data_IF_922413066198
#
_entry.id   IF_922413066198
#
_cell.length_a   1.000
_cell.length_b   1.000
_cell.length_c   1.000
_cell.angle_alpha   90.00
_cell.angle_beta   90.00
_cell.angle_gamma   90.00
#
_symmetry.space_group_name_H-M   'P 1'
#
loop_
_entity.id
_entity.type
_entity.pdbx_description
1 polymer ?
#
# COMPACT_ATOMS: atom_id res chain seq x y z
N UNK A 1 -24.29 -28.69 -27.14
CA UNK A 1 -22.69 -28.59 -27.61
C UNK A 1 -22.76 -27.02 -26.99
N UNK A 2 -23.14 -26.27 -26.33
CA UNK A 2 -22.63 -25.28 -25.82
C UNK A 2 -21.97 -24.91 -24.33
N UNK A 3 -21.94 -26.24 -23.66
CA UNK A 3 -21.68 -26.78 -22.06
C UNK A 3 -20.34 -26.36 -21.96
N UNK A 4 -19.53 -27.17 -22.88
CA UNK A 4 -18.26 -27.34 -22.60
C UNK A 4 -16.71 -26.15 -23.46
N UNK A 5 -17.57 -25.24 -24.16
CA UNK A 5 -16.64 -23.95 -24.41
C UNK A 5 -16.24 -23.09 -23.12
N UNK A 6 -17.34 -22.73 -22.44
CA UNK A 6 -17.13 -21.40 -20.87
C UNK A 6 -16.50 -22.28 -19.89
N UNK A 7 -16.84 -23.94 -19.68
CA UNK A 7 -15.56 -24.51 -18.93
C UNK A 7 -14.28 -24.36 -19.37
N UNK A 8 -13.89 -24.50 -20.75
CA UNK A 8 -12.67 -24.56 -20.87
C UNK A 8 -12.12 -23.14 -20.89
N UNK A 9 -12.65 -22.00 -21.00
CA UNK A 9 -12.00 -20.70 -21.14
C UNK A 9 -12.23 -20.48 -19.79
N UNK A 10 -13.07 -20.55 -18.86
CA UNK A 10 -13.23 -20.72 -17.28
C UNK A 10 -11.54 -21.42 -17.04
N UNK A 11 -11.50 -22.68 -17.18
CA UNK A 11 -9.78 -23.30 -16.69
C UNK A 11 -8.91 -22.70 -17.12
N UNK A 12 -9.10 -22.14 -18.21
CA UNK A 12 -7.65 -21.44 -19.22
C UNK A 12 -7.51 -20.35 -18.16
N UNK A 13 -8.62 -19.29 -18.49
CA UNK A 13 -8.38 -17.96 -17.29
C UNK A 13 -8.03 -18.15 -15.56
N UNK A 14 -8.29 -19.37 -15.01
CA UNK A 14 -8.02 -19.62 -13.70
C UNK A 14 -6.82 -20.24 -13.71
N UNK A 15 -6.06 -20.79 -14.54
CA UNK A 15 -4.95 -21.51 -14.73
C UNK A 15 -3.83 -20.35 -15.09
N UNK A 16 -4.28 -19.17 -16.33
CA UNK A 16 -3.46 -17.72 -16.05
C UNK A 16 -3.34 -17.00 -15.38
N UNK A 17 -4.58 -17.22 -14.29
CA UNK A 17 -4.53 -16.63 -13.06
C UNK A 17 -3.67 -17.08 -11.93
N UNK A 18 -3.44 -18.85 -12.13
CA UNK A 18 -2.21 -19.22 -11.24
C UNK A 18 -1.11 -19.03 -11.79
N UNK A 19 -0.89 -18.89 -13.36
CA UNK A 19 0.67 -18.46 -13.66
C UNK A 19 0.87 -16.93 -13.87
N UNK A 20 -0.21 -16.12 -13.22
CA UNK A 20 0.31 -14.97 -13.29
C UNK A 20 0.64 -14.72 -11.13
N UNK A 21 1.37 -14.62 -10.88
CA UNK A 21 2.11 -14.74 -9.67
C UNK A 21 1.11 -13.92 -8.67
N UNK A 22 0.58 -13.66 -7.20
CA UNK A 22 0.15 -12.93 -6.91
C UNK A 22 0.83 -11.06 -6.96
N UNK A 23 -0.56 -10.61 -6.30
CA UNK A 23 -0.45 -9.22 -6.40
C UNK A 23 -0.36 -8.86 -4.93
N UNK A 24 0.47 -8.07 -4.16
CA UNK A 24 0.64 -8.50 -2.51
C UNK A 24 0.65 -6.16 -2.51
N UNK A 25 -0.32 -5.65 -1.60
CA UNK A 25 -0.56 -4.29 -1.46
C UNK A 25 0.60 -4.20 -0.02
N UNK A 26 1.31 -3.17 -0.40
CA UNK A 26 1.98 -2.50 0.85
C UNK A 26 1.34 -1.04 1.38
N UNK A 27 0.58 -0.51 1.81
CA UNK A 27 0.73 1.00 2.23
C UNK A 27 2.15 1.47 2.69
N UNK A 28 2.37 2.92 2.32
CA UNK A 28 2.90 3.45 2.58
C UNK A 28 3.11 4.49 2.46
N UNK A 29 4.07 5.56 3.42
CA UNK A 29 4.04 6.81 3.59
C UNK A 29 5.52 7.35 3.50
N UNK A 30 5.82 8.13 4.54
CA UNK A 30 7.24 8.90 4.59
C UNK A 30 7.91 8.40 5.61
N UNK A 31 7.07 7.67 6.37
CA UNK A 31 7.27 6.61 8.18
C UNK A 31 8.73 6.11 8.65
N UNK A 32 8.89 5.60 9.41
CA UNK A 32 9.99 4.26 9.43
C UNK A 32 8.96 3.41 9.88
N UNK A 33 7.78 3.81 10.27
CA UNK A 33 7.06 2.21 10.31
C UNK A 33 6.43 1.54 8.97
N UNK A 34 5.91 2.20 7.73
CA UNK A 34 5.93 2.01 6.54
C UNK A 34 7.10 1.10 5.89
N UNK A 35 7.88 1.94 6.09
CA UNK A 35 9.79 1.13 5.38
C UNK A 35 9.85 0.05 6.08
N UNK A 36 9.61 -0.64 7.63
CA UNK A 36 9.68 -1.20 7.95
C UNK A 36 9.05 -2.63 8.11
N UNK A 37 7.93 -1.99 7.57
CA UNK A 37 6.40 -3.33 6.85
C UNK A 37 6.60 -3.47 5.25
N UNK A 38 7.88 -2.78 4.41
CA UNK A 38 8.11 -3.00 3.11
C UNK A 38 9.56 -3.75 3.83
N UNK A 39 10.34 -3.37 4.57
CA UNK A 39 11.42 -4.70 4.81
C UNK A 39 11.01 -5.81 5.21
N UNK A 40 10.33 -6.05 5.74
CA UNK A 40 9.32 -6.94 6.30
C UNK A 40 9.03 -7.97 5.67
N UNK A 41 8.33 -7.57 4.60
CA UNK A 41 7.87 -8.31 3.38
C UNK A 41 8.71 -8.69 2.52
N UNK A 42 9.87 -7.63 2.48
CA UNK A 42 11.21 -8.82 1.64
C UNK A 42 11.64 -9.65 2.67
N UNK A 43 12.37 -9.81 3.78
CA UNK A 43 12.73 -10.72 4.57
C UNK A 43 12.11 -11.49 4.80
N UNK A 44 10.90 -11.80 4.83
CA UNK A 44 10.19 -12.92 4.87
C UNK A 44 9.06 -12.94 4.52
N UNK A 45 8.20 -12.78 3.69
CA UNK A 45 7.49 -13.25 2.23
C UNK A 45 7.24 -12.94 0.99
N UNK A 46 8.38 -12.17 0.57
CA UNK A 46 8.75 -12.07 -0.57
C UNK A 46 8.90 -13.19 -1.87
N UNK A 47 8.27 -13.16 -2.61
CA UNK A 47 8.42 -14.39 -3.88
C UNK A 47 8.70 -13.83 -4.90
N UNK A 48 9.63 -14.71 -5.76
CA UNK A 48 10.08 -14.20 -7.16
C UNK A 48 9.03 -13.88 -8.28
N UNK A 49 7.84 -14.42 -8.01
CA UNK A 49 6.78 -14.27 -9.25
C UNK A 49 5.52 -13.10 -8.18
N UNK A 50 5.94 -12.41 -7.25
CA UNK A 50 5.07 -11.87 -6.50
C UNK A 50 5.57 -10.10 -7.42
N UNK A 51 3.76 -9.53 -7.60
CA UNK A 51 3.90 -8.29 -8.48
C UNK A 51 3.43 -7.30 -6.67
N UNK A 52 3.90 -6.52 -6.56
CA UNK A 52 3.88 -5.22 -6.01
C UNK A 52 3.15 -3.93 -6.27
N UNK A 53 1.97 -4.00 -5.37
CA UNK A 53 1.49 -2.43 -4.95
C UNK A 53 1.58 -1.73 -4.21
N UNK A 54 2.87 -0.45 -4.58
CA UNK A 54 3.18 0.65 -3.50
C UNK A 54 1.64 1.30 -3.20
N UNK A 55 1.29 1.94 -2.02
CA UNK A 55 -0.39 2.10 -2.40
C UNK A 55 0.30 3.62 -1.26
N UNK A 56 -0.08 4.65 -1.57
CA UNK A 56 0.12 6.19 -0.69
C UNK A 56 -1.25 6.61 -0.89
N UNK A 57 -1.84 7.35 0.10
CA UNK A 57 -2.83 8.27 0.27
C UNK A 57 -2.26 9.64 0.93
N UNK A 58 -1.85 10.77 0.20
CA UNK A 58 -1.53 11.98 0.90
C UNK A 58 -2.51 12.63 1.59
N UNK A 59 -2.25 13.22 2.73
CA UNK A 59 -3.04 14.03 4.05
C UNK A 59 -4.23 14.82 3.33
N UNK A 60 -5.46 14.70 3.16
CA UNK A 60 -6.38 15.45 3.29
C UNK A 60 -6.51 16.74 4.20
N UNK A 61 -6.13 17.94 3.50
CA UNK A 61 -6.21 19.53 4.14
C UNK A 61 -7.24 19.86 3.97
N UNK A 62 -8.29 20.17 5.07
CA UNK A 62 -9.64 20.89 4.67
C UNK A 62 -9.07 22.47 4.19
N UNK A 63 -9.52 23.03 3.10
CA UNK A 63 -9.23 24.08 2.52
C UNK A 63 -10.31 25.33 3.07
N UNK A 64 -11.04 24.50 3.58
CA UNK A 64 -12.76 25.31 3.31
C UNK A 64 -12.22 26.98 3.86
N UNK A 65 -11.30 27.46 5.13
CA UNK A 65 -10.71 28.69 5.26
C UNK A 65 -9.71 29.13 4.76
N UNK A 66 -8.98 28.91 3.52
CA UNK A 66 -7.88 29.11 3.22
C UNK A 66 -7.88 30.04 2.05
N UNK A 67 -6.90 30.97 1.81
CA UNK A 67 -6.41 31.75 0.56
C UNK A 67 -6.42 31.00 -0.70
N UNK A 68 -6.65 31.72 -2.00
CA UNK A 68 -6.11 30.20 -3.04
C UNK A 68 -5.07 30.44 -3.08
N UNK A 69 -4.02 31.24 -3.29
CA UNK A 69 -2.24 31.29 -3.10
C UNK A 69 -2.34 29.94 -1.84
N UNK A 70 -2.70 30.41 -1.09
CA UNK A 70 -2.51 29.24 0.25
C UNK A 70 -2.58 27.99 -0.23
N UNK A 71 -3.94 27.50 -0.84
CA UNK A 71 -4.42 26.57 -1.27
C UNK A 71 -3.40 26.17 -2.39
N UNK A 72 -3.49 26.69 -3.54
CA UNK A 72 -1.94 26.82 -4.75
C UNK A 72 -0.81 26.51 -4.45
N UNK A 73 0.12 26.99 -3.34
CA UNK A 73 1.37 26.23 -2.67
C UNK A 73 0.93 25.22 -2.27
N UNK A 74 0.03 24.80 -1.13
CA UNK A 74 0.06 23.51 -0.45
C UNK A 74 -0.15 22.38 -1.20
N UNK A 75 -0.61 22.63 -2.44
CA UNK A 75 -1.31 21.70 -4.01
C UNK A 75 0.63 21.36 -4.18
N UNK A 76 1.26 21.79 -4.63
CA UNK A 76 2.24 22.44 -5.12
C UNK A 76 3.38 21.09 -3.98
N UNK A 77 3.79 21.65 -2.65
CA UNK A 77 4.18 21.11 -1.93
C UNK A 77 3.58 19.57 -1.73
N UNK A 78 2.52 19.20 -1.89
CA UNK A 78 1.97 18.00 -1.70
C UNK A 78 2.16 17.27 -2.57
N UNK A 79 1.90 17.47 -3.94
CA UNK A 79 2.82 16.70 -5.52
C UNK A 79 4.02 16.68 -5.14
N UNK A 80 4.72 17.69 -5.45
CA UNK A 80 6.23 17.05 -4.48
C UNK A 80 6.53 16.38 -4.05
N UNK A 81 5.75 16.45 -2.67
CA UNK A 81 6.11 15.02 -1.33
C UNK A 81 5.69 13.61 -1.90
N UNK A 82 4.43 13.83 -2.54
CA UNK A 82 4.20 12.44 -3.73
C UNK A 82 5.14 11.72 -4.06
N UNK A 83 5.13 13.03 -5.33
CA UNK A 83 6.40 12.83 -6.43
C UNK A 83 7.57 12.47 -5.52
N UNK A 84 8.11 12.89 -5.03
CA UNK A 84 9.23 12.39 -4.11
C UNK A 84 9.12 11.11 -3.47
N UNK A 85 8.13 10.69 -2.48
CA UNK A 85 8.18 9.12 -2.02
C UNK A 85 7.87 8.05 -3.40
N UNK A 86 6.91 8.60 -4.30
CA UNK A 86 6.86 8.16 -5.46
C UNK A 86 8.22 7.18 -6.16
N UNK A 87 9.29 8.26 -6.11
CA UNK A 87 10.34 8.15 -6.86
C UNK A 87 11.22 7.03 -6.24
N UNK A 88 11.33 7.52 -4.88
CA UNK A 88 11.99 6.88 -3.51
C UNK A 88 11.72 5.60 -3.92
N UNK A 89 10.20 4.90 -3.85
CA UNK A 89 9.91 3.68 -4.08
C UNK A 89 9.78 3.17 -5.22
N UNK A 90 9.97 3.42 -6.50
CA UNK A 90 10.11 3.05 -8.05
C UNK A 90 12.01 3.06 -8.24
N UNK A 91 12.90 3.52 -7.59
CA UNK A 91 13.83 3.28 -7.49
C UNK A 91 14.33 2.31 -6.47
N UNK A 92 13.52 2.04 -5.39
CA UNK A 92 13.92 0.67 -4.64
C UNK A 92 13.37 -0.78 -4.96
N UNK A 93 12.10 -0.53 -5.72
CA UNK A 93 11.92 -1.61 -6.81
C UNK A 93 12.49 -2.28 -7.69
N UNK A 94 13.40 -1.22 -8.67
CA UNK A 94 13.97 -1.25 -9.34
C UNK A 94 15.41 -1.74 -9.16
N UNK A 95 16.21 -1.28 -7.89
CA UNK A 95 17.42 -1.81 -7.20
C UNK A 95 16.96 -3.35 -7.13
N UNK A 96 16.30 -3.72 -6.29
CA UNK A 96 15.78 -5.27 -5.88
C UNK A 96 15.25 -5.82 -6.62
N UNK A 97 15.23 -5.68 -8.06
CA UNK A 97 14.77 -6.29 -9.15
C UNK A 97 13.17 -6.70 -8.63
N UNK A 98 12.29 -6.35 -8.25
CA UNK A 98 10.69 -6.62 -7.96
C UNK A 98 10.01 -5.93 -9.03
N UNK A 99 9.20 -6.72 -9.45
CA UNK A 99 8.27 -6.13 -10.09
C UNK A 99 6.92 -6.04 -9.23
N UNK A 100 6.48 -4.36 -9.88
CA UNK A 100 5.54 -3.69 -9.11
C UNK A 100 5.31 -2.24 -9.96
N UNK A 101 4.08 -1.61 -8.91
CA UNK A 101 4.01 -0.12 -9.10
C UNK A 101 3.43 0.77 -7.98
N UNK A 102 3.56 2.19 -8.19
CA UNK A 102 3.08 3.11 -7.35
C UNK A 102 1.65 3.63 -7.51
N UNK A 103 0.27 3.92 -6.71
CA UNK A 103 -0.34 3.90 -6.88
C UNK A 103 -1.12 4.96 -5.51
N UNK A 104 -1.51 6.28 -5.93
CA UNK A 104 -2.26 7.05 -5.37
C UNK A 104 -3.12 7.25 -5.32
N UNK A 105 -4.16 7.97 -4.27
CA UNK A 105 -5.48 8.16 -4.18
C UNK A 105 -5.57 9.08 -3.40
N UNK A 106 -7.04 10.14 -3.79
CA UNK A 106 -7.79 11.19 -2.61
C UNK A 106 -8.37 10.54 -2.32
N UNK A 107 -8.68 11.03 -0.61
CA UNK A 107 -9.42 10.68 0.29
C UNK A 107 -9.25 10.81 1.59
N UNK A 108 -9.73 9.95 2.50
CA UNK A 108 -9.30 8.96 3.81
C UNK A 108 -8.51 8.00 3.75
N UNK A 109 -7.34 8.04 4.15
CA UNK A 109 -6.44 6.79 3.76
C UNK A 109 -6.63 5.64 3.69
N UNK A 110 -7.37 5.19 4.41
CA UNK A 110 -7.88 3.96 5.08
C UNK A 110 -9.04 3.27 4.05
N UNK A 111 -9.51 4.25 3.55
CA UNK A 111 -10.52 3.71 2.70
C UNK A 111 -10.10 4.05 1.41
N UNK A 112 -9.10 4.90 0.80
CA UNK A 112 -8.41 4.97 -0.84
C UNK A 112 -7.35 3.53 -0.12
N UNK A 113 -6.35 3.10 0.79
CA UNK A 113 -5.57 1.91 0.98
C UNK A 113 -7.18 0.22 0.19
N UNK A 114 -7.89 0.31 0.62
CA UNK A 114 -8.73 -0.83 0.56
C UNK A 114 -9.38 -0.72 -0.41
N UNK A 115 -9.51 0.13 -1.29
CA UNK A 115 -9.95 0.16 -2.35
C UNK A 115 -9.66 -0.06 -3.47
N UNK A 116 -8.37 1.11 -3.85
CA UNK A 116 -7.05 0.86 -4.68
C UNK A 116 -6.83 -0.80 -4.63
N UNK A 117 -6.48 -1.63 -3.35
CA UNK A 117 -6.57 -3.12 -3.04
C UNK A 117 -7.31 -3.74 -3.53
N UNK A 118 -8.68 -3.65 -3.15
CA UNK A 118 -9.64 -4.25 -4.40
C UNK A 118 -9.70 -4.01 -5.69
N UNK A 119 -9.43 -3.02 -6.31
CA UNK A 119 -9.13 -2.54 -7.01
C UNK A 119 -8.04 -3.55 -8.34
N UNK A 120 -6.71 -3.75 -7.20
CA UNK A 120 -6.30 -4.21 -7.78
C UNK A 120 -6.22 -5.63 -7.88
N UNK A 121 -7.30 -6.19 -7.25
CA UNK A 121 -7.12 -7.67 -7.42
C UNK A 121 -5.73 -8.40 -6.13
N UNK A 122 -5.79 -7.72 -4.89
CA UNK A 122 -4.20 -8.38 -4.17
C UNK A 122 -5.13 -9.42 -3.12
N UNK A 123 -4.10 -10.31 -2.68
CA UNK A 123 -4.56 -11.31 -2.25
C UNK A 123 -4.40 -11.29 -0.97
N UNK A 124 -3.45 -9.57 -0.43
CA UNK A 124 -3.16 -9.54 0.75
C UNK A 124 -2.60 -7.62 0.92
N UNK A 125 -3.21 -7.01 2.41
CA UNK A 125 -2.62 -5.88 2.27
C UNK A 125 -1.63 -5.82 3.78
N UNK A 126 -0.46 -5.17 3.79
CA UNK A 126 0.65 -4.66 4.62
C UNK A 126 0.86 -3.29 4.83
N UNK A 127 0.56 -3.37 6.11
CA UNK A 127 0.98 -1.96 6.79
C UNK A 127 1.44 -1.65 8.19
N UNK A 128 2.32 -0.31 7.99
CA UNK A 128 2.94 -0.17 8.97
C UNK A 128 1.91 -0.27 10.51
N UNK A 129 2.31 -0.31 11.85
CA UNK A 129 1.44 -0.06 13.15
C UNK A 129 1.03 1.41 12.86
N UNK A 130 1.74 2.27 12.46
CA UNK A 130 1.46 3.92 12.10
C UNK A 130 2.19 4.23 11.04
N UNK A 131 2.00 5.74 11.06
CA UNK A 131 2.23 6.52 9.94
C UNK A 131 2.68 7.67 10.58
N UNK A 132 2.87 8.61 9.88
CA UNK A 132 3.38 10.19 10.12
C UNK A 132 2.50 10.80 11.22
N UNK A 133 1.04 10.37 12.03
CA UNK A 133 0.36 10.70 13.35
C UNK A 133 0.99 10.68 14.86
N UNK A 134 1.41 11.34 15.43
CA UNK A 134 1.67 12.03 16.37
C UNK A 134 1.22 10.95 17.78
N UNK A 135 0.50 10.17 17.45
CA UNK A 135 0.03 9.43 18.87
C UNK A 135 0.76 8.36 19.11
N UNK A 136 1.63 8.41 20.54
CA UNK A 136 2.78 7.60 20.72
C UNK A 136 1.80 6.27 22.05
N UNK A 137 0.43 6.58 22.24
CA UNK A 137 0.06 5.57 23.16
C UNK A 137 -0.98 4.19 23.12
N UNK A 138 -1.11 4.28 21.29
CA UNK A 138 -2.04 2.93 20.74
C UNK A 138 -1.74 1.54 20.67
N UNK A 139 -2.38 0.64 20.20
CA UNK A 139 -1.55 -0.30 19.28
C UNK A 139 -1.53 -0.32 18.10
N UNK A 140 -2.31 0.37 17.53
CA UNK A 140 -2.18 1.21 16.21
C UNK A 140 -2.78 2.33 15.66
N UNK A 141 -2.52 2.77 15.06
CA UNK A 141 -2.75 4.02 13.87
C UNK A 141 -4.52 3.95 13.24
N UNK A 142 -4.88 5.42 13.21
CA UNK A 142 -6.19 4.85 12.71
C UNK A 142 -6.16 4.46 11.38
N UNK A 143 -4.85 4.60 10.36
CA UNK A 143 -5.41 4.17 8.92
C UNK A 143 -4.81 2.58 8.96
N UNK A 144 -3.91 1.78 9.57
CA UNK A 144 -3.81 0.43 9.82
C UNK A 144 -5.28 0.10 10.40
N UNK A 145 -5.51 0.62 11.75
CA UNK A 145 -6.59 0.33 12.07
C UNK A 145 -8.23 0.24 11.36
N UNK A 146 -8.35 1.15 10.10
CA UNK A 146 -9.28 1.31 9.45
C UNK A 146 -9.16 -0.04 8.51
N UNK A 147 -7.60 -0.56 7.85
CA UNK A 147 -7.56 -0.88 6.86
C UNK A 147 -7.69 -2.73 7.73
N UNK A 148 -7.48 -2.76 8.98
CA UNK A 148 -7.61 -4.22 9.50
C UNK A 148 -9.19 -4.40 9.69
N UNK A 149 -10.12 -3.40 9.87
CA UNK A 149 -11.56 -3.37 9.83
C UNK A 149 -12.75 -3.65 8.48
N UNK A 150 -11.13 -3.14 7.48
CA UNK A 150 -12.78 -3.12 6.69
C UNK A 150 -11.97 -3.61 5.50
N UNK A 151 -10.90 -4.28 5.56
CA UNK A 151 -10.41 -4.97 4.04
C UNK A 151 -11.14 -5.85 3.90
N UNK A 152 -11.30 -6.54 2.89
CA UNK A 152 -12.03 -7.97 2.46
C UNK A 152 -10.88 -9.15 2.39
N UNK A 153 -9.64 -8.88 2.10
CA UNK A 153 -8.54 -9.30 2.03
C UNK A 153 -7.72 -9.47 3.37
N UNK A 154 -7.06 -10.77 3.69
CA UNK A 154 -6.28 -10.47 4.92
C UNK A 154 -5.15 -9.33 4.76
N UNK A 155 -5.30 -8.66 6.19
CA UNK A 155 -4.11 -7.85 6.44
C UNK A 155 -2.86 -8.08 7.06
N UNK A 156 -1.87 -7.69 6.83
CA UNK A 156 -0.71 -7.64 7.57
C UNK A 156 -0.31 -6.88 8.13
N UNK A 157 -0.29 -6.38 9.82
CA UNK A 157 0.72 -5.01 10.63
C UNK A 157 2.15 -5.59 11.22
N UNK A 158 3.01 -4.62 10.56
CA UNK A 158 4.15 -4.93 10.78
C UNK A 158 4.52 -3.87 12.05
N UNK A 159 4.62 -4.16 13.31
CA UNK A 159 4.79 -3.44 13.84
C UNK A 159 7.01 -2.73 13.72
N UNK A 160 7.21 -1.78 14.19
CA UNK A 160 8.77 -1.10 14.02
C UNK A 160 9.54 -2.21 14.96
N UNK A 161 10.47 -2.57 14.43
CA UNK A 161 11.27 -3.77 15.06
C UNK A 161 12.17 -2.63 15.56
N UNK A 162 12.06 -2.15 16.54
CA UNK A 162 12.86 -1.25 17.56
C UNK A 162 14.24 -1.94 17.22
N UNK A 163 15.46 -1.78 16.82
CA UNK A 163 17.14 -1.96 16.91
C UNK A 163 17.25 -1.73 18.36
N UNK A 164 17.40 -1.72 19.77
CA UNK A 164 17.59 -2.48 20.58
C UNK A 164 16.83 -3.36 22.01
N UNK A 165 16.80 -4.59 21.50
CA UNK A 165 16.83 -5.01 23.08
C UNK A 165 18.50 -6.12 22.67
N UNK A 166 19.76 -5.21 23.31
CA UNK A 166 20.44 -5.89 23.94
C UNK A 166 20.56 -5.83 25.56
N UNK A 167 20.64 -7.42 25.60
CA UNK A 167 20.17 -7.93 26.71
C UNK A 167 21.29 -7.46 27.55
#
# INVERSE_FOLDING_TARGET
MSSTASAKVAAEEEEKKELLGRTIAIAVDDSDFSESAFQWYMNNLQRKDDFLVLIHCPEFYDFAMASSSVVEQLLVELEQRVNALEQKYREKLQMLKIKGKFRTGAGKPGEVIVDIAKQENVVMIITGTRGQGKLRRTLLGSVSDYVVHHAPMPVLVCRLNGSTHTD
#
